data_IF_546495290564
#
_entry.id   IF_546495290564
#
_cell.length_a   1.000
_cell.length_b   1.000
_cell.length_c   1.000
_cell.angle_alpha   90.00
_cell.angle_beta   90.00
_cell.angle_gamma   90.00
#
_symmetry.space_group_name_H-M   'P 1'
#
loop_
_entity.id
_entity.type
_entity.pdbx_description
1 polymer ?
#
# COMPACT_ATOMS: atom_id res chain seq x y z
N UNK A 1 -8.85 9.19 11.36
CA UNK A 1 -9.25 8.07 10.84
C UNK A 1 -8.23 7.05 11.15
N UNK A 2 -8.59 5.81 10.90
CA UNK A 2 -7.75 4.36 11.19
C UNK A 2 -7.77 3.76 10.06
N UNK A 3 -7.36 2.67 10.37
CA UNK A 3 -6.88 1.69 9.33
C UNK A 3 -7.13 0.30 9.84
N UNK A 4 -7.95 -0.46 9.62
CA UNK A 4 -7.76 -1.78 9.87
C UNK A 4 -7.02 -3.15 9.09
N UNK A 5 -6.43 -3.52 10.14
CA UNK A 5 -5.71 -4.78 9.24
C UNK A 5 -6.46 -6.25 9.05
N UNK A 6 -6.94 -6.67 8.16
CA UNK A 6 -8.20 -7.47 7.23
C UNK A 6 -6.94 -8.64 6.41
N UNK A 7 -8.14 -9.69 6.23
CA UNK A 7 -7.06 -10.62 5.24
C UNK A 7 -7.91 -10.95 3.98
N UNK A 8 -6.99 -10.98 2.91
CA UNK A 8 -6.91 -10.99 1.38
C UNK A 8 -8.33 -11.32 0.86
N UNK A 9 -9.28 -11.89 1.71
CA UNK A 9 -10.69 -12.53 1.22
C UNK A 9 -11.62 -11.85 1.84
N UNK A 10 -11.67 -10.24 2.05
CA UNK A 10 -12.57 -9.78 3.32
C UNK A 10 -13.47 -9.01 1.79
N UNK A 11 -14.87 -9.66 2.17
CA UNK A 11 -15.64 -8.93 1.16
C UNK A 11 -15.29 -7.44 1.05
N UNK A 12 -15.25 -6.77 1.84
CA UNK A 12 -15.45 -5.33 1.53
C UNK A 12 -14.04 -4.88 0.89
N UNK A 13 -13.01 -5.54 1.35
CA UNK A 13 -11.67 -4.81 0.75
C UNK A 13 -11.93 -5.79 -0.78
N UNK A 14 -12.58 -6.52 -1.19
CA UNK A 14 -12.68 -7.39 -2.68
C UNK A 14 -13.55 -5.87 -3.42
N UNK A 15 -14.73 -5.47 -2.79
CA UNK A 15 -15.22 -4.65 -3.40
C UNK A 15 -14.47 -3.14 -4.13
N UNK A 16 -14.07 -2.64 -3.37
CA UNK A 16 -12.61 -2.05 -3.88
C UNK A 16 -11.44 -2.69 -4.59
N UNK A 17 -11.15 -3.57 -4.40
CA UNK A 17 -10.18 -4.15 -5.95
C UNK A 17 -10.61 -4.57 -6.69
N UNK A 18 -11.61 -4.71 -6.46
CA UNK A 18 -12.19 -5.32 -7.98
C UNK A 18 -12.56 -3.86 -9.14
N UNK A 19 -12.30 -2.95 -8.80
CA UNK A 19 -12.19 -1.58 -9.30
C UNK A 19 -10.74 -1.18 -9.43
N UNK A 20 -9.77 -1.81 -8.85
CA UNK A 20 -8.54 -1.21 -9.12
C UNK A 20 -7.82 -1.82 -10.62
N UNK A 21 -7.09 -0.71 -11.24
CA UNK A 21 -6.65 -1.19 -12.86
C UNK A 21 -6.10 -2.52 -13.17
N UNK A 22 -5.46 -2.69 -11.91
CA UNK A 22 -4.22 -3.75 -12.22
C UNK A 22 -4.86 -5.20 -11.54
N UNK A 23 -6.62 -5.47 -11.48
CA UNK A 23 -7.03 -6.39 -10.88
C UNK A 23 -7.58 -7.05 -12.34
N UNK A 24 -6.90 -8.47 -12.59
CA UNK A 24 -6.88 -9.07 -13.30
C UNK A 24 -8.43 -10.14 -13.86
N UNK A 25 -9.07 -10.59 -12.48
CA UNK A 25 -9.87 -11.58 -12.21
C UNK A 25 -11.21 -10.60 -11.46
N UNK A 26 -11.76 -9.92 -11.14
CA UNK A 26 -13.02 -8.62 -10.66
C UNK A 26 -13.84 -10.13 -10.06
N UNK A 27 -14.49 -9.77 -8.72
CA UNK A 27 -15.39 -11.14 -8.15
C UNK A 27 -14.67 -12.51 -8.22
N UNK A 28 -12.95 -12.31 -8.15
CA UNK A 28 -12.28 -13.79 -7.50
C UNK A 28 -12.30 -13.47 -5.80
N UNK A 29 -12.64 -14.45 -4.86
CA UNK A 29 -12.87 -14.42 -3.97
C UNK A 29 -11.29 -13.75 -2.94
N UNK A 30 -10.34 -13.87 -3.74
CA UNK A 30 -8.92 -13.11 -3.33
C UNK A 30 -8.18 -12.12 -4.23
N UNK A 31 -7.40 -11.27 -3.67
CA UNK A 31 -6.93 -10.36 -4.84
C UNK A 31 -5.08 -9.97 -4.27
N UNK A 32 -5.05 -10.77 -3.44
CA UNK A 32 -3.50 -10.70 -3.40
C UNK A 32 -3.01 -12.02 -4.13
N UNK A 33 -1.72 -12.14 -4.61
CA UNK A 33 -0.79 -12.83 -5.20
C UNK A 33 -0.31 -13.56 -3.73
N UNK A 34 0.18 -14.89 -4.61
CA UNK A 34 0.88 -15.95 -3.95
C UNK A 34 2.08 -15.17 -2.30
N UNK A 35 2.31 -15.53 -1.34
CA UNK A 35 3.41 -14.59 -0.26
C UNK A 35 2.90 -14.28 0.80
N UNK A 36 3.80 -13.45 1.70
CA UNK A 36 3.41 -12.87 2.45
C UNK A 36 2.57 -11.80 2.32
N UNK A 37 1.51 -11.29 2.89
CA UNK A 37 0.49 -10.07 2.47
C UNK A 37 0.25 -9.13 3.56
N UNK A 38 -0.02 -8.02 4.20
CA UNK A 38 -0.42 -6.95 5.19
C UNK A 38 -1.63 -6.28 3.91
N UNK A 39 -2.71 -6.64 4.60
CA UNK A 39 -4.02 -5.31 3.81
C UNK A 39 -4.44 -4.96 4.86
N UNK A 40 -4.49 -3.41 5.03
CA UNK A 40 -5.14 -2.56 5.50
C UNK A 40 -6.78 -2.08 4.57
N UNK A 41 -7.81 -1.34 5.27
CA UNK A 41 -8.89 -1.42 5.16
C UNK A 41 -9.07 0.06 5.93
N UNK A 42 -9.87 1.02 5.65
CA UNK A 42 -10.18 2.44 6.19
C UNK A 42 -11.20 1.74 7.15
N UNK A 43 -11.84 2.55 8.53
CA UNK A 43 -12.68 1.91 8.73
C UNK A 43 -14.10 2.12 8.28
N UNK A 44 -13.96 3.36 7.11
CA UNK A 44 -14.95 4.07 6.41
C UNK A 44 -14.98 3.19 5.19
N UNK A 45 -14.25 2.25 4.85
CA UNK A 45 -14.26 1.28 3.86
C UNK A 45 -14.12 1.42 2.19
N UNK A 46 -13.64 2.86 2.38
CA UNK A 46 -12.97 3.70 1.30
C UNK A 46 -11.89 3.80 1.02
N UNK A 47 -10.86 3.61 1.28
CA UNK A 47 -9.79 2.90 1.00
C UNK A 47 -9.01 1.79 1.12
N UNK A 48 -8.04 1.21 0.33
CA UNK A 48 -7.21 -0.54 0.72
C UNK A 48 -6.22 -0.30 0.18
N UNK A 49 -5.14 -0.26 1.15
CA UNK A 49 -3.63 -0.71 0.80
C UNK A 49 -3.00 -2.41 0.79
N UNK A 50 -2.18 -3.08 0.03
CA UNK A 50 -1.49 -3.90 0.34
C UNK A 50 -0.07 -3.69 -0.11
N UNK A 51 0.49 -4.25 1.36
CA UNK A 51 1.99 -4.89 1.14
C UNK A 51 2.29 -6.00 1.09
N UNK A 52 3.48 -6.38 0.37
CA UNK A 52 3.53 -7.29 -0.22
C UNK A 52 4.96 -8.13 -0.15
N UNK A 53 5.24 -9.01 0.44
CA UNK A 53 6.46 -10.05 0.12
C UNK A 53 6.70 -11.09 -0.46
N UNK A 54 7.58 -11.55 -0.89
CA UNK A 54 7.59 -12.82 -1.55
C UNK A 54 8.80 -12.72 -2.62
N UNK A 55 8.95 -14.41 -3.50
CA UNK A 55 9.83 -14.47 -4.91
C UNK A 55 9.62 -13.05 -5.86
N UNK A 56 10.29 -12.40 -6.32
CA UNK A 56 10.44 -11.76 -7.15
C UNK A 56 11.58 -12.10 -8.45
N UNK A 57 11.78 -11.42 -9.61
CA UNK A 57 12.44 -12.31 -10.85
C UNK A 57 13.13 -10.74 -11.80
N UNK A 58 12.54 -9.49 -10.70
CA UNK A 58 12.86 -8.07 -10.99
C UNK A 58 14.26 -7.76 -10.37
N UNK A 59 14.96 -8.22 -9.41
CA UNK A 59 16.24 -8.32 -8.97
C UNK A 59 16.13 -7.23 -7.53
N UNK A 60 14.92 -6.90 -7.24
CA UNK A 60 14.55 -6.07 -6.38
C UNK A 60 14.25 -6.45 -4.67
N UNK A 61 15.32 -6.22 -3.73
CA UNK A 61 15.02 -6.98 -2.12
C UNK A 61 14.59 -5.69 -1.80
N UNK A 62 12.89 -5.74 -1.57
CA UNK A 62 12.15 -4.65 -1.10
C UNK A 62 11.01 -5.50 -1.17
N UNK A 63 10.23 -4.88 -0.46
CA UNK A 63 8.10 -5.12 -0.06
C UNK A 63 7.93 -4.53 -1.58
N UNK A 64 6.72 -5.06 -2.11
CA UNK A 64 5.62 -4.40 -2.71
C UNK A 64 4.78 -3.43 -2.38
N UNK A 65 3.73 -2.76 -2.90
CA UNK A 65 2.68 -2.10 -2.79
C UNK A 65 2.10 -2.13 -3.83
N UNK A 66 1.38 -3.38 -3.82
CA UNK A 66 0.39 -4.42 -5.15
C UNK A 66 -0.99 -3.65 -5.51
N UNK A 67 -1.14 -3.26 -4.50
CA UNK A 67 -2.90 -2.44 -4.55
C UNK A 67 -2.91 -0.99 -3.74
N UNK A 68 -3.02 0.08 -4.11
CA UNK A 68 -3.58 1.11 -3.37
C UNK A 68 -4.32 1.84 -4.11
N UNK A 69 -6.15 2.31 -3.20
CA UNK A 69 -7.01 2.45 -3.61
C UNK A 69 -7.34 3.21 -2.98
N UNK A 70 -8.01 4.96 -3.15
CA UNK A 70 -8.68 5.50 -2.66
C UNK A 70 -10.00 6.07 -2.96
N UNK A 71 -11.25 5.98 -2.57
CA UNK A 71 -12.30 6.21 -2.87
C UNK A 71 -12.81 7.21 -1.86
N UNK A 72 -12.31 7.62 -0.90
CA UNK A 72 -12.36 8.47 -0.20
C UNK A 72 -11.92 10.10 0.10
N UNK A 73 -12.35 10.63 0.94
CA UNK A 73 -12.00 12.36 1.31
C UNK A 73 -10.57 12.38 1.99
N UNK A 74 -10.12 11.12 2.25
CA UNK A 74 -8.76 11.68 3.13
C UNK A 74 -7.43 11.78 1.95
N UNK A 75 -6.65 12.42 2.12
CA UNK A 75 -5.62 12.65 1.62
C UNK A 75 -5.10 11.52 1.20
N UNK A 76 -4.67 10.79 -0.03
CA UNK A 76 -3.96 9.58 -0.86
C UNK A 76 -2.64 9.23 0.16
N UNK A 77 -1.63 10.59 0.00
CA UNK A 77 -0.56 10.41 0.33
C UNK A 77 -0.50 10.57 1.88
N UNK A 78 -1.07 11.14 2.58
CA UNK A 78 -1.10 10.75 4.21
C UNK A 78 -1.76 9.57 4.70
N UNK A 79 -2.78 9.14 3.68
CA UNK A 79 -3.06 7.55 3.53
C UNK A 79 -1.52 5.96 3.58
N UNK A 80 -0.95 6.85 2.32
CA UNK A 80 0.40 6.09 2.12
C UNK A 80 1.03 6.30 3.30
N UNK A 81 1.67 7.56 3.75
CA UNK A 81 2.55 7.11 5.10
C UNK A 81 2.27 6.68 5.95
N UNK A 82 0.57 6.67 6.73
CA UNK A 82 -0.02 5.79 7.58
C UNK A 82 0.61 4.48 7.24
N UNK A 83 0.02 3.77 6.06
CA UNK A 83 -0.25 2.44 5.89
C UNK A 83 1.73 1.67 6.23
N UNK A 84 2.35 2.81 5.79
CA UNK A 84 3.75 2.68 5.47
C UNK A 84 4.56 2.59 7.29
N UNK A 85 4.17 3.26 7.81
CA UNK A 85 4.39 3.39 9.17
C UNK A 85 3.83 1.67 10.43
N UNK A 86 2.55 1.62 9.67
CA UNK A 86 1.58 0.56 9.73
C UNK A 86 2.59 -0.82 9.81
N UNK A 87 2.77 -1.07 8.46
CA UNK A 87 3.69 -1.86 7.74
C UNK A 87 5.01 -2.27 8.75
N UNK A 88 5.97 -1.21 8.58
CA UNK A 88 6.76 -1.02 10.16
C UNK A 88 7.08 -1.23 10.72
N UNK A 89 5.51 -1.36 11.68
CA UNK A 89 5.71 -1.78 13.10
C UNK A 89 5.19 -3.21 12.96
N UNK A 90 5.03 -3.62 11.88
CA UNK A 90 3.67 -5.25 11.57
C UNK A 90 5.22 -5.97 11.30
N UNK A 91 6.42 -5.57 10.20
CA UNK A 91 7.04 -6.12 9.46
C UNK A 91 8.54 -5.71 9.97
N UNK A 92 8.94 -4.66 10.94
CA UNK A 92 10.08 -4.38 11.60
C UNK A 92 10.77 -3.47 10.05
N UNK A 93 11.98 -3.11 9.69
CA UNK A 93 12.43 -2.79 9.37
C UNK A 93 12.73 -2.78 7.95
N UNK A 94 12.56 -1.87 6.92
CA UNK A 94 12.52 -2.64 5.22
C UNK A 94 13.36 -3.24 4.98
N UNK A 95 13.33 -3.76 4.25
CA UNK A 95 14.51 -4.47 2.85
C UNK A 95 15.68 -3.32 2.93
N UNK A 96 16.82 -3.64 1.74
CA UNK A 96 17.58 -2.91 1.44
C UNK A 96 17.05 -1.59 0.52
N UNK A 97 16.21 -2.05 -0.13
CA UNK A 97 15.87 -1.48 -1.66
C UNK A 97 14.29 -1.10 -1.42
N UNK A 98 13.99 -0.70 0.45
CA UNK A 98 12.45 -0.22 0.92
C UNK A 98 11.34 -1.19 0.49
N UNK A 99 10.58 0.19 0.13
CA UNK A 99 9.15 -0.46 -0.33
C UNK A 99 8.89 -0.13 -2.08
N UNK A 100 8.58 -0.86 -2.90
CA UNK A 100 8.35 0.02 -4.17
C UNK A 100 6.86 -0.31 -4.90
N UNK A 101 6.48 0.45 -5.98
CA UNK A 101 5.09 0.17 -6.68
C UNK A 101 5.53 0.75 -8.01
N UNK A 102 4.81 -0.62 -8.72
CA UNK A 102 4.17 -0.09 -10.22
C UNK A 102 3.24 0.83 -10.65
N UNK A 103 3.09 2.28 -10.96
CA UNK A 103 2.49 2.72 -11.54
C UNK A 103 1.78 2.20 -13.03
N UNK A 104 0.58 2.35 -12.91
CA UNK A 104 -0.13 2.23 -14.49
C UNK A 104 0.46 3.16 -15.07
N UNK A 105 0.41 2.99 -16.61
CA UNK A 105 1.12 4.02 -17.57
C UNK A 105 -0.22 5.51 -17.71
N UNK A 106 -1.00 5.29 -17.66
CA UNK A 106 -2.08 6.16 -17.19
C UNK A 106 -1.99 7.00 -16.36
N UNK A 107 -1.36 6.87 -15.26
CA UNK A 107 -1.04 7.40 -14.15
C UNK A 107 0.72 7.91 -13.62
N UNK A 108 0.45 9.22 -13.17
CA UNK A 108 1.83 9.59 -12.86
C UNK A 108 2.15 9.70 -11.40
N UNK A 109 1.24 8.59 -10.35
CA UNK A 109 2.04 8.22 -9.24
C UNK A 109 2.10 9.63 -8.15
N UNK A 110 1.43 10.73 -8.36
CA UNK A 110 1.35 12.15 -7.71
C UNK A 110 1.31 11.91 -6.41
N UNK A 111 0.33 10.81 -5.92
CA UNK A 111 0.30 10.69 -4.22
C UNK A 111 1.05 10.23 -3.88
N UNK A 112 1.92 9.18 -4.78
CA UNK A 112 3.10 8.19 -3.98
C UNK A 112 4.30 9.32 -3.80
N UNK A 113 4.66 10.09 -5.13
CA UNK A 113 5.17 11.29 -5.06
C UNK A 113 5.12 12.01 -3.75
N UNK A 114 3.90 12.83 -3.18
CA UNK A 114 3.89 13.28 -2.26
C UNK A 114 3.91 12.79 -1.19
N UNK A 115 3.86 11.19 -0.72
CA UNK A 115 4.00 10.37 0.05
C UNK A 115 5.78 10.50 0.69
N UNK A 116 6.57 10.90 -0.91
CA UNK A 116 8.07 10.52 -0.45
C UNK A 116 8.62 9.28 -1.30
N UNK A 117 7.88 9.13 -2.43
CA UNK A 117 8.35 7.81 -3.18
C UNK A 117 9.21 9.11 -4.57
N UNK A 118 10.02 8.34 -4.77
CA UNK A 118 10.70 8.53 -6.58
C UNK A 118 10.99 7.81 -7.25
N UNK A 119 11.36 8.27 -8.37
CA UNK A 119 11.13 7.27 -9.29
C UNK A 119 13.00 6.37 -9.86
N UNK A 120 12.36 4.92 -9.61
CA UNK A 120 13.22 4.12 -9.48
C UNK A 120 13.70 3.66 -11.08
N UNK A 121 12.87 4.05 -11.92
CA UNK A 121 12.83 2.76 -13.37
C UNK A 121 11.65 2.84 -14.26
N UNK A 122 11.66 1.54 -14.79
CA UNK A 122 10.26 1.35 -15.70
C UNK A 122 10.45 -0.36 -15.52
N UNK A 123 9.05 -0.91 -15.64
CA UNK A 123 9.03 -2.27 -15.66
C UNK A 123 9.31 -2.81 -17.43
N UNK A 124 9.79 -4.32 -17.42
CA UNK A 124 9.75 -4.28 -18.43
C UNK A 124 8.71 -4.65 -20.08
N UNK A 125 7.44 -4.28 -19.15
CA UNK A 125 6.21 -3.61 -20.04
C UNK A 125 5.83 -2.08 -19.72
N UNK A 126 6.69 -1.51 -19.35
CA UNK A 126 6.50 0.09 -19.61
C UNK A 126 6.21 0.66 -18.03
N UNK A 127 5.47 -0.02 -17.24
CA UNK A 127 5.13 0.80 -16.21
C UNK A 127 5.96 1.39 -15.42
N UNK A 128 5.45 2.42 -14.56
CA UNK A 128 6.61 4.02 -13.58
C UNK A 128 6.87 2.96 -12.77
N UNK A 129 8.21 2.63 -12.20
CA UNK A 129 8.48 1.83 -11.22
C UNK A 129 8.86 3.13 -9.91
N UNK A 130 8.20 3.55 -9.08
CA UNK A 130 8.74 4.19 -8.07
C UNK A 130 8.93 3.52 -6.77
N UNK A 131 9.94 3.97 -5.84
CA UNK A 131 10.52 3.59 -4.47
C UNK A 131 10.62 4.30 -3.37
N UNK A 132 10.30 3.82 -2.48
CA UNK A 132 10.92 4.58 -1.40
C UNK A 132 12.02 4.18 -0.13
N UNK A 133 12.91 4.38 -0.57
CA UNK A 133 14.20 3.75 0.26
C UNK A 133 14.19 3.50 1.49
N UNK A 134 14.94 2.75 2.51
CA UNK A 134 14.81 2.91 3.57
C UNK A 134 14.25 4.02 4.49
N UNK A 135 15.63 4.91 4.33
CA UNK A 135 15.95 5.98 4.98
C UNK A 135 15.01 6.91 4.79
N UNK A 136 13.68 6.81 4.35
CA UNK A 136 12.82 7.81 3.90
C UNK A 136 11.44 7.15 4.73
N UNK A 137 11.70 5.76 5.14
CA UNK A 137 10.74 5.65 5.78
C UNK A 137 9.99 6.09 6.99
N UNK A 138 8.37 6.33 7.29
CA UNK A 138 8.04 6.91 8.36
C UNK A 138 8.48 5.81 9.84
N UNK A 139 8.34 6.91 10.73
CA UNK A 139 8.31 6.19 12.09
C UNK A 139 7.40 4.57 12.18
N UNK A 140 7.50 3.76 12.98
CA UNK A 140 6.70 2.74 12.87
C UNK A 140 5.37 3.37 13.88
N UNK A 141 4.63 2.80 13.15
CA UNK A 141 3.26 3.41 14.65
C UNK A 141 2.70 2.51 15.17
N UNK A 142 1.96 2.96 16.52
CA UNK A 142 1.90 1.99 17.65
C UNK A 142 0.11 2.23 16.98
N UNK A 143 -0.63 1.05 17.49
CA UNK A 143 -2.11 0.26 17.52
C UNK A 143 -2.56 1.40 18.71
N UNK A 144 -3.86 2.11 18.58
CA UNK A 144 -4.85 2.33 19.88
C UNK A 144 -5.22 0.80 20.78
N UNK A 145 -6.13 1.24 21.41
CA UNK A 145 -6.52 0.42 22.39
C UNK A 145 -7.62 -0.33 21.61
N UNK A 146 -7.74 -1.88 21.64
CA UNK A 146 -8.60 -2.33 21.12
C UNK A 146 -8.12 -2.72 19.15
N UNK A 147 -6.94 -2.26 18.83
CA UNK A 147 -6.02 -3.49 17.66
C UNK A 147 -5.73 -2.55 16.79
N UNK A 148 -6.65 -1.39 16.92
CA UNK A 148 -6.77 -0.12 15.31
C UNK A 148 -5.43 0.50 15.38
N UNK A 149 -5.20 1.07 14.17
CA UNK A 149 -4.24 2.05 14.31
C UNK A 149 -5.17 3.43 13.77
N UNK A 150 -4.77 4.38 14.97
CA UNK A 150 -5.57 5.56 14.83
C UNK A 150 -4.64 6.45 14.71
N UNK A 151 -5.05 7.48 13.58
CA UNK A 151 -4.26 8.69 13.64
C UNK A 151 -5.23 10.07 13.15
N UNK A 152 -4.95 11.03 14.96
CA UNK A 152 -5.96 11.77 14.54
C UNK A 152 -5.04 13.52 13.41
N UNK A 153 -6.01 13.34 11.99
CA UNK A 153 -5.49 14.43 11.12
C UNK A 153 -6.38 15.32 11.30
N UNK A 154 -5.78 16.54 11.91
CA UNK A 154 -6.07 18.03 12.01
C UNK A 154 -6.10 18.62 10.52
N UNK A 155 -6.92 18.23 9.65
CA UNK A 155 -6.99 19.51 8.58
C UNK A 155 -7.08 20.98 8.92
N UNK A 156 -6.01 21.49 9.13
CA UNK A 156 -6.36 22.97 9.01
C UNK A 156 -6.83 23.62 7.63
#
# INVERSE_FOLDING_TARGET
>A
MSWTLINKGDHRALQLADRHYTRQKPGSNQFCRPGKNLVLLTEDEKALWVTWNGIRDDGWDAWECTLFRNEGDYLSSHLIVLALGITRHLWGEPPAGGIITYVGEHLRGGCFHAAGFRKAGMSKSGKLLLQLSPNRFPPAMEPAEGGLFRHEVIIA
#
